data_IF_748758207653
#
_entry.id   IF_748758207653
#
_cell.length_a   1.000
_cell.length_b   1.000
_cell.length_c   1.000
_cell.angle_alpha   90.00
_cell.angle_beta   90.00
_cell.angle_gamma   90.00
#
_symmetry.space_group_name_H-M   'P 1'
#
loop_
_entity.id
_entity.type
_entity.pdbx_description
1 polymer ?
#
# COMPACT_ATOMS: atom_id res chain seq x y z
N UNK A 1 1.64 6.74 -36.86
CA UNK A 1 2.60 5.71 -36.72
C UNK A 1 2.19 4.81 -35.54
N UNK A 2 2.54 3.24 -35.50
CA UNK A 2 1.81 2.15 -34.37
C UNK A 2 2.94 2.36 -33.40
N UNK A 3 4.36 1.78 -34.54
CA UNK A 3 5.29 1.44 -33.70
C UNK A 3 6.31 2.63 -32.83
N UNK A 4 6.79 2.19 -31.96
CA UNK A 4 7.63 2.83 -31.22
C UNK A 4 8.67 2.73 -31.28
N UNK A 5 10.28 2.96 -31.66
CA UNK A 5 11.53 2.16 -31.50
C UNK A 5 12.76 2.75 -30.26
N UNK A 6 12.09 2.57 -29.43
CA UNK A 6 13.07 2.83 -28.05
C UNK A 6 12.60 2.25 -26.90
N UNK A 7 13.05 2.44 -25.52
CA UNK A 7 12.71 1.51 -25.07
C UNK A 7 11.41 1.80 -24.23
N UNK A 8 10.35 1.10 -23.86
CA UNK A 8 9.03 1.08 -24.11
C UNK A 8 8.90 1.34 -22.28
N UNK A 9 9.90 0.98 -21.48
CA UNK A 9 10.06 1.37 -19.90
C UNK A 9 10.67 2.56 -19.69
N UNK A 10 10.94 3.45 -20.39
CA UNK A 10 11.51 4.70 -19.98
C UNK A 10 10.35 5.60 -20.31
N UNK A 11 10.46 6.91 -19.30
CA UNK A 11 9.51 8.12 -19.13
C UNK A 11 9.42 9.04 -20.42
N UNK A 12 10.61 8.57 -21.74
CA UNK A 12 10.47 9.08 -22.74
C UNK A 12 9.13 8.42 -23.62
N UNK A 13 8.78 7.02 -23.20
CA UNK A 13 7.84 6.42 -23.61
C UNK A 13 6.72 6.77 -23.53
N UNK A 14 6.58 6.75 -22.02
CA UNK A 14 5.44 7.71 -21.38
C UNK A 14 4.79 8.64 -22.06
N UNK A 15 5.80 10.13 -22.16
CA UNK A 15 5.72 11.24 -22.24
C UNK A 15 4.78 10.98 -24.17
N UNK A 16 5.57 9.90 -24.71
CA UNK A 16 5.05 9.84 -26.50
C UNK A 16 4.07 8.80 -26.18
N UNK A 17 3.66 8.35 -25.44
CA UNK A 17 2.40 7.59 -25.50
C UNK A 17 1.09 8.38 -24.90
N UNK A 18 1.35 9.54 -23.92
CA UNK A 18 0.53 10.55 -24.01
C UNK A 18 0.20 11.05 -24.97
N UNK A 19 1.55 11.60 -25.32
CA UNK A 19 1.22 12.44 -27.07
C UNK A 19 0.54 11.97 -28.13
N UNK A 20 0.71 10.44 -28.16
CA UNK A 20 -0.06 9.95 -29.10
C UNK A 20 -1.47 9.72 -28.39
N UNK A 21 -2.03 10.04 -27.54
CA UNK A 21 -3.40 9.83 -27.14
C UNK A 21 -3.42 8.06 -26.52
N UNK A 22 -2.83 7.57 -26.39
CA UNK A 22 -2.67 6.43 -25.71
C UNK A 22 -2.81 6.26 -24.01
N UNK A 23 -4.13 5.72 -23.83
CA UNK A 23 -3.92 5.45 -21.99
C UNK A 23 -3.12 4.81 -21.38
N UNK A 24 -2.80 5.36 -20.26
CA UNK A 24 -1.93 4.94 -19.21
C UNK A 24 -2.52 4.59 -17.74
N UNK A 25 -3.21 3.28 -17.83
CA UNK A 25 -3.91 2.56 -17.12
C UNK A 25 -3.27 2.07 -16.20
N UNK A 26 -2.94 2.78 -14.84
CA UNK A 26 -1.76 1.95 -13.83
C UNK A 26 -2.92 0.98 -12.95
N UNK A 27 -4.16 1.25 -12.89
CA UNK A 27 -4.83 0.51 -11.82
C UNK A 27 -5.53 -0.60 -12.30
N UNK A 28 -5.62 -1.68 -11.42
CA UNK A 28 -6.87 -2.89 -11.90
C UNK A 28 -8.09 -1.79 -11.65
N UNK A 29 -8.61 -1.10 -10.95
CA UNK A 29 -10.10 -0.37 -10.71
C UNK A 29 -10.29 0.31 -12.33
N UNK A 30 -9.39 1.30 -12.32
CA UNK A 30 -9.12 1.69 -13.64
C UNK A 30 -9.70 0.99 -15.15
N UNK A 31 -8.65 -0.42 -14.95
CA UNK A 31 -9.02 -1.08 -16.32
C UNK A 31 -10.11 -2.08 -16.47
N UNK A 32 -11.27 -1.87 -15.48
CA UNK A 32 -11.97 -2.66 -15.12
C UNK A 32 -13.43 -1.95 -15.79
N UNK A 33 -13.25 -0.65 -15.89
CA UNK A 33 -13.87 -0.07 -15.86
C UNK A 33 -14.37 0.61 -17.69
N UNK A 34 -12.99 0.08 -18.11
CA UNK A 34 -13.34 -0.60 -20.13
C UNK A 34 -13.67 -1.12 -20.29
N UNK A 35 -14.28 -2.54 -19.83
CA UNK A 35 -15.25 -3.40 -20.11
C UNK A 35 -16.48 -2.94 -20.15
N UNK A 36 -16.85 -2.12 -19.71
CA UNK A 36 -18.69 -1.50 -19.66
C UNK A 36 -18.63 0.19 -20.45
N UNK A 37 -17.57 0.15 -21.03
CA UNK A 37 -17.43 1.31 -21.96
C UNK A 37 -18.77 1.15 -23.43
N UNK A 38 -19.68 1.94 -23.40
CA UNK A 38 -20.26 1.44 -24.49
C UNK A 38 -20.02 1.27 -26.02
N UNK A 39 -18.56 1.25 -26.02
CA UNK A 39 -18.11 0.57 -27.45
C UNK A 39 -17.26 0.12 -27.55
N UNK A 40 -16.81 -0.90 -25.95
CA UNK A 40 -16.67 -2.18 -25.59
C UNK A 40 -17.77 -3.25 -25.80
N UNK A 41 -18.59 -2.54 -24.66
CA UNK A 41 -20.18 -3.45 -24.94
C UNK A 41 -20.59 -3.49 -26.15
N UNK A 42 -20.98 -2.84 -27.16
CA UNK A 42 -21.13 -3.03 -28.47
C UNK A 42 -20.26 -3.91 -29.48
N UNK A 43 -18.93 -3.80 -29.07
CA UNK A 43 -17.90 -4.65 -29.61
C UNK A 43 -18.28 -6.17 -29.22
N UNK A 44 -18.26 -6.49 -28.20
CA UNK A 44 -18.76 -7.51 -27.90
C UNK A 44 -20.19 -8.19 -27.96
N UNK A 45 -21.16 -7.85 -28.19
CA UNK A 45 -22.03 -7.45 -28.70
C UNK A 45 -22.06 -8.28 -29.92
N UNK A 46 -21.88 -7.06 -30.82
CA UNK A 46 -21.77 -7.51 -32.24
C UNK A 46 -20.89 -8.42 -33.11
N UNK A 47 -20.14 -8.87 -31.80
CA UNK A 47 -19.14 -10.45 -32.09
C UNK A 47 -20.00 -11.54 -31.19
N UNK A 48 -21.14 -11.60 -30.81
CA UNK A 48 -22.09 -12.86 -30.13
C UNK A 48 -21.18 -13.32 -28.52
N UNK A 49 -20.37 -12.41 -28.10
CA UNK A 49 -19.31 -12.80 -27.07
C UNK A 49 -19.36 -12.69 -25.97
N UNK A 50 -20.38 -11.61 -25.32
CA UNK A 50 -20.89 -11.29 -23.71
C UNK A 50 -22.33 -9.91 -24.52
N UNK A 51 -23.28 -10.02 -23.52
CA UNK A 51 -23.95 -9.14 -23.44
C UNK A 51 -23.80 -7.85 -22.47
N UNK A 52 -24.47 -6.77 -22.40
CA UNK A 52 -23.71 -5.95 -21.75
C UNK A 52 -24.02 -6.29 -20.53
N UNK A 53 -25.06 -6.88 -19.74
CA UNK A 53 -25.24 -7.23 -18.50
C UNK A 53 -24.19 -8.80 -18.03
N UNK A 54 -23.70 -9.81 -18.81
CA UNK A 54 -22.66 -10.26 -18.74
C UNK A 54 -21.14 -9.05 -18.15
N UNK A 55 -21.40 -8.43 -19.09
CA UNK A 55 -19.84 -7.86 -18.90
C UNK A 55 -20.05 -6.29 -18.07
N UNK A 56 -21.25 -6.30 -17.59
CA UNK A 56 -21.77 -5.27 -15.78
C UNK A 56 -20.98 -6.66 -14.55
N UNK A 57 -21.68 -7.74 -15.15
CA UNK A 57 -21.22 -8.44 -13.41
C UNK A 57 -20.26 -9.36 -13.22
N UNK A 58 -19.25 -9.19 -14.70
CA UNK A 58 -17.74 -9.57 -14.55
C UNK A 58 -17.25 -8.32 -14.44
N UNK A 59 -17.64 -7.02 -14.08
CA UNK A 59 -16.90 -5.75 -13.80
C UNK A 59 -16.69 -5.98 -12.39
N UNK A 60 -18.81 -6.16 -11.70
CA UNK A 60 -18.72 -6.04 -10.51
C UNK A 60 -18.09 -7.58 -9.59
N UNK A 61 -17.64 -8.36 -10.06
CA UNK A 61 -16.76 -9.28 -9.38
C UNK A 61 -15.61 -9.44 -9.66
N UNK A 62 -15.02 -8.05 -10.85
CA UNK A 62 -13.33 -8.07 -10.46
C UNK A 62 -13.61 -6.47 -9.35
N UNK A 63 -14.11 -5.76 -9.19
CA UNK A 63 -14.19 -4.90 -8.01
C UNK A 63 -13.82 -5.56 -7.17
N UNK A 64 -15.13 -6.42 -6.33
CA UNK A 64 -15.60 -7.08 -5.17
C UNK A 64 -14.02 -7.84 -5.12
N UNK A 65 -13.43 -8.76 -5.80
CA UNK A 65 -12.21 -9.37 -5.97
C UNK A 65 -11.40 -8.58 -5.67
N UNK A 66 -10.85 -7.29 -6.15
CA UNK A 66 -9.71 -6.34 -5.65
C UNK A 66 -10.14 -5.75 -4.48
N UNK A 67 -11.21 -5.04 -4.29
CA UNK A 67 -11.65 -5.04 -2.42
C UNK A 67 -11.66 -6.00 -1.25
N UNK A 68 -11.44 -7.08 -2.09
CA UNK A 68 -11.84 -8.52 -1.28
C UNK A 68 -9.69 -8.93 -0.80
N UNK A 69 -8.98 -8.43 -1.44
CA UNK A 69 -7.88 -8.91 -1.59
C UNK A 69 -6.79 -7.58 -0.60
N UNK A 70 -7.21 -6.54 -1.28
CA UNK A 70 -6.47 -5.44 -0.36
C UNK A 70 -6.72 -5.44 0.83
N UNK A 71 -8.35 -5.64 1.45
CA UNK A 71 -8.98 -5.63 2.48
C UNK A 71 -7.72 -6.88 3.62
N UNK A 72 -7.99 -7.57 2.85
CA UNK A 72 -6.74 -8.79 3.53
C UNK A 72 -5.72 -8.51 3.58
N UNK A 73 -5.07 -8.25 2.49
CA UNK A 73 -3.76 -7.51 2.61
C UNK A 73 -3.46 -6.40 4.05
N UNK A 74 -4.68 -5.71 4.29
CA UNK A 74 -4.76 -4.23 4.91
C UNK A 74 -4.35 -5.06 6.27
N UNK A 75 -5.43 -5.76 6.79
CA UNK A 75 -5.44 -6.33 7.74
C UNK A 75 -4.83 -7.14 8.34
N UNK A 76 -3.84 -8.10 7.57
CA UNK A 76 -2.43 -8.94 7.87
C UNK A 76 -1.37 -7.71 8.31
N UNK A 77 -1.76 -6.52 7.49
CA UNK A 77 -0.14 -5.57 8.05
C UNK A 77 -0.85 -5.53 9.44
N UNK A 78 -1.88 -4.89 9.68
CA UNK A 78 -2.72 -4.27 10.60
C UNK A 78 -1.85 -5.20 11.96
N UNK A 79 -2.24 -6.43 12.00
CA UNK A 79 -2.26 -7.79 12.43
C UNK A 79 -0.37 -8.01 13.32
N UNK A 80 -0.07 -8.13 11.65
CA UNK A 80 1.75 -7.97 12.08
C UNK A 80 2.65 -6.84 12.82
N UNK A 81 1.81 -6.01 12.30
CA UNK A 81 2.69 -4.57 13.21
C UNK A 81 2.34 -4.86 14.45
N UNK A 82 0.87 -5.15 14.76
CA UNK A 82 0.25 -4.94 16.62
C UNK A 82 0.82 -6.06 17.23
N UNK A 83 1.09 -7.41 16.18
CA UNK A 83 1.44 -8.18 17.25
C UNK A 83 2.80 -9.24 17.30
N UNK A 84 4.02 -8.34 16.33
CA UNK A 84 5.04 -9.14 15.96
C UNK A 84 6.27 -7.77 15.50
N UNK A 85 6.01 -6.53 14.99
CA UNK A 85 7.05 -5.70 14.78
C UNK A 85 6.80 -4.49 15.72
N UNK A 86 5.71 -4.16 16.70
CA UNK A 86 5.86 -3.26 17.64
C UNK A 86 5.99 -3.84 18.61
N UNK A 87 6.05 -5.19 19.13
CA UNK A 87 6.43 -5.41 19.81
C UNK A 87 8.05 -5.92 19.82
N UNK A 88 8.27 -6.26 18.85
CA UNK A 88 9.85 -6.49 18.66
C UNK A 88 10.84 -4.99 18.85
N UNK A 89 10.15 -3.81 18.56
CA UNK A 89 10.71 -2.50 18.56
C UNK A 89 10.84 -2.02 19.87
N UNK A 90 9.82 -2.50 21.05
CA UNK A 90 9.63 -1.88 22.09
C UNK A 90 10.76 -2.85 22.72
N UNK A 91 11.39 -4.21 22.41
CA UNK A 91 11.86 -4.56 23.13
C UNK A 91 13.30 -4.26 22.67
N UNK A 92 13.41 -4.22 21.33
CA UNK A 92 15.04 -3.18 21.17
C UNK A 92 14.91 -2.05 21.98
N UNK A 93 13.97 -0.88 22.34
CA UNK A 93 14.24 0.15 22.79
C UNK A 93 14.86 -0.33 23.94
N UNK A 94 14.38 -1.25 24.66
CA UNK A 94 14.32 -1.63 26.22
C UNK A 94 15.89 -2.04 26.57
N UNK A 95 16.33 -2.45 25.36
CA UNK A 95 17.89 -3.02 24.87
C UNK A 95 18.89 -1.47 25.40
N UNK A 96 18.13 -0.62 24.13
CA UNK A 96 18.99 0.87 24.09
C UNK A 96 18.81 1.22 25.47
N UNK A 97 17.98 1.53 25.95
CA UNK A 97 17.94 2.07 27.04
C UNK A 97 18.62 1.68 27.73
N UNK A 98 18.94 0.09 28.26
CA UNK A 98 19.56 -0.51 29.25
C UNK A 98 21.15 -0.32 29.04
N UNK A 99 21.36 0.04 27.57
CA UNK A 99 22.67 0.77 27.18
C UNK A 99 23.24 1.16 27.53
N UNK A 100 22.03 2.37 27.50
CA UNK A 100 22.57 3.91 27.73
C UNK A 100 22.41 4.27 29.01
N UNK A 101 22.03 3.09 30.10
CA UNK A 101 22.40 3.48 31.66
C UNK A 101 23.38 2.89 31.99
N UNK A 102 24.01 1.90 31.11
CA UNK A 102 25.15 1.11 31.87
C UNK A 102 26.68 1.74 31.41
N UNK A 103 25.89 2.35 30.14
CA UNK A 103 27.47 2.71 29.75
C UNK A 103 27.87 4.32 30.24
N UNK A 104 26.75 5.59 30.72
CA UNK A 104 26.86 5.92 31.63
C UNK A 104 27.27 5.95 32.81
N UNK A 105 27.01 4.74 33.03
CA UNK A 105 27.42 4.04 34.67
C UNK A 105 28.30 3.75 35.10
N UNK A 106 29.16 3.30 33.56
CA UNK A 106 30.35 3.28 33.20
C UNK A 106 31.34 4.34 33.23
N UNK A 107 31.17 5.77 33.41
CA UNK A 107 31.52 6.84 33.13
C UNK A 107 32.06 7.33 31.75
N UNK A 108 31.56 6.40 30.75
CA UNK A 108 31.56 6.34 29.25
C UNK A 108 30.53 7.15 28.43
N UNK A 109 30.47 7.99 27.07
CA UNK A 109 29.67 8.77 26.07
C UNK A 109 28.56 7.64 25.70
N UNK A 110 27.56 7.83 26.01
CA UNK A 110 26.30 7.59 25.52
C UNK A 110 25.46 7.77 24.62
N UNK A 111 25.72 8.88 23.90
CA UNK A 111 25.19 10.30 22.93
C UNK A 111 25.18 9.31 21.66
N UNK A 112 25.25 8.23 21.22
CA UNK A 112 25.13 7.68 19.66
C UNK A 112 24.27 6.46 20.34
N UNK A 113 24.04 5.79 21.70
CA UNK A 113 22.78 4.95 21.47
C UNK A 113 21.88 5.50 22.53
N UNK A 114 22.21 6.84 22.53
CA UNK A 114 20.58 7.62 23.18
C UNK A 114 20.14 8.41 21.84
N UNK A 115 20.79 8.50 20.79
CA UNK A 115 20.47 9.11 19.70
C UNK A 115 19.32 7.97 18.81
N UNK A 116 19.84 6.88 18.37
CA UNK A 116 19.36 5.77 18.24
C UNK A 116 18.38 5.51 19.05
N UNK A 117 18.22 5.10 19.78
CA UNK A 117 17.10 5.28 20.58
C UNK A 117 15.57 6.23 20.84
N UNK A 118 16.32 7.28 20.51
CA UNK A 118 15.56 8.48 20.44
C UNK A 118 14.99 8.30 19.04
N UNK A 119 15.72 7.93 17.62
CA UNK A 119 15.02 7.51 16.63
C UNK A 119 14.58 6.90 16.22
N UNK A 120 14.51 5.23 17.12
CA UNK A 120 13.35 4.16 16.94
C UNK A 120 12.37 4.67 17.64
N UNK A 121 12.26 4.83 18.88
CA UNK A 121 10.99 5.41 19.75
C UNK A 121 10.08 6.34 18.67
N UNK A 122 10.82 7.30 17.71
CA UNK A 122 9.67 8.20 16.95
C UNK A 122 9.11 7.24 16.04
N UNK A 123 10.31 6.18 15.45
CA UNK A 123 9.83 5.07 14.24
C UNK A 123 8.40 4.30 15.26
N UNK A 124 8.40 3.93 16.37
CA UNK A 124 7.50 3.22 17.30
C UNK A 124 5.80 4.13 17.32
N UNK A 125 6.46 5.23 17.90
CA UNK A 125 5.09 6.54 17.40
C UNK A 125 4.57 6.86 16.35
N UNK A 126 5.04 6.74 15.46
CA UNK A 126 4.63 7.02 13.88
C UNK A 126 3.63 5.38 13.22
N UNK A 127 4.77 4.23 13.95
CA UNK A 127 3.96 2.76 13.23
C UNK A 127 2.57 2.90 14.15
N UNK A 128 2.49 3.01 15.31
CA UNK A 128 1.11 3.11 16.17
C UNK A 128 -0.23 3.77 15.28
N UNK A 129 0.52 5.19 15.29
CA UNK A 129 -0.60 5.94 15.13
C UNK A 129 -0.90 5.84 13.36
N UNK A 130 -0.46 5.73 12.45
CA UNK A 130 -0.39 4.79 11.25
C UNK A 130 -0.83 3.48 11.00
N UNK A 131 -0.57 2.58 11.94
CA UNK A 131 -1.51 1.56 11.96
C UNK A 131 -2.98 1.56 12.34
N UNK A 132 -3.24 2.84 13.44
CA UNK A 132 -4.70 3.20 13.43
C UNK A 132 -5.57 3.68 12.90
N UNK A 133 -4.36 4.58 11.70
CA UNK A 133 -5.04 5.57 10.50
C UNK A 133 -5.90 4.24 9.66
N UNK A 134 -4.66 2.88 9.25
CA UNK A 134 -5.33 1.82 8.34
C UNK A 134 -6.55 1.53 8.86
N UNK A 135 -6.11 0.75 9.98
CA UNK A 135 -7.41 0.40 10.85
C UNK A 135 -9.10 1.02 10.74
N UNK A 136 -8.96 2.42 10.72
CA UNK A 136 -10.18 3.52 10.06
C UNK A 136 -10.14 3.47 8.88
N UNK A 137 -9.35 3.37 8.10
CA UNK A 137 -9.43 3.30 6.78
C UNK A 137 -10.46 2.32 6.22
N UNK A 138 -9.69 1.04 6.93
CA UNK A 138 -10.47 -0.24 6.29
C UNK A 138 -11.81 0.07 7.23
N UNK A 139 -11.97 0.26 8.48
CA UNK A 139 -13.38 0.52 8.79
C UNK A 139 -14.68 1.05 8.05
N UNK A 140 -14.06 2.36 7.20
CA UNK A 140 -14.81 3.49 6.29
C UNK A 140 -15.04 2.28 5.20
N UNK A 141 -14.02 1.83 4.46
CA UNK A 141 -13.96 1.02 3.46
C UNK A 141 -15.54 0.15 3.45
N UNK A 142 -15.74 -0.37 4.57
CA UNK A 142 -17.26 -1.41 4.65
C UNK A 142 -18.15 -0.45 4.47
N UNK A 143 -17.80 0.74 4.48
CA UNK A 143 -19.66 1.85 4.30
C UNK A 143 -19.48 1.38 2.71
N UNK A 144 -19.01 0.89 1.83
CA UNK A 144 -18.95 1.66 0.44
C UNK A 144 -18.89 0.10 -0.40
N UNK A 145 -19.66 0.01 -1.56
CA UNK A 145 -20.00 -1.11 -2.49
C UNK A 145 -19.22 -1.19 -3.76
N UNK A 146 -19.04 -2.32 -4.08
CA UNK A 146 -18.54 -1.95 -5.80
C UNK A 146 -17.41 -1.44 -6.02
N UNK A 147 -17.48 -0.24 -7.21
CA UNK A 147 -16.58 0.63 -7.90
C UNK A 147 -16.08 0.92 -6.78
N UNK A 148 -16.91 1.95 -6.03
CA UNK A 148 -17.01 3.17 -5.02
C UNK A 148 -15.59 2.55 -3.83
N UNK A 149 -16.04 1.17 -3.24
CA UNK A 149 -15.52 0.60 -2.64
C UNK A 149 -14.06 0.38 -3.00
N UNK A 150 -13.78 -0.36 -4.17
CA UNK A 150 -12.54 -0.47 -4.91
C UNK A 150 -11.63 0.63 -5.49
N UNK A 151 -12.07 1.91 -5.28
CA UNK A 151 -11.65 3.30 -5.50
C UNK A 151 -11.30 3.87 -3.91
N UNK A 152 -12.05 3.51 -2.86
CA UNK A 152 -11.25 3.75 -1.58
C UNK A 152 -10.19 3.17 -1.15
N UNK A 153 -10.43 1.76 -1.85
CA UNK A 153 -9.40 0.74 -1.25
C UNK A 153 -8.15 1.45 -1.82
N UNK A 154 -8.24 1.81 -3.18
CA UNK A 154 -6.64 2.03 -4.56
C UNK A 154 -6.44 3.52 -3.67
N UNK A 155 -7.20 4.47 -3.19
CA UNK A 155 -6.88 5.65 -3.32
C UNK A 155 -6.95 6.27 -1.70
N UNK A 156 -7.47 4.86 -0.52
CA UNK A 156 -7.44 5.54 0.56
C UNK A 156 -6.85 4.40 1.31
N UNK A 157 -6.79 3.28 1.55
CA UNK A 157 -6.60 2.43 2.29
C UNK A 157 -5.08 1.89 1.88
N UNK A 158 -4.78 1.83 0.47
CA UNK A 158 -3.46 1.15 0.14
C UNK A 158 -2.76 2.50 0.41
N UNK A 159 -2.85 3.26 0.31
CA UNK A 159 -2.17 5.04 0.89
C UNK A 159 -1.72 4.82 2.26
N UNK A 160 -2.61 4.29 3.32
CA UNK A 160 -2.73 3.63 4.27
C UNK A 160 -1.52 2.94 4.77
N UNK A 161 -1.82 1.74 4.18
CA UNK A 161 -0.83 0.62 4.20
C UNK A 161 0.90 1.52 3.56
N UNK A 162 1.07 2.11 2.71
CA UNK A 162 2.04 2.53 2.28
C UNK A 162 2.69 3.25 3.47
N UNK A 163 1.55 3.97 4.21
CA UNK A 163 2.43 5.24 5.21
C UNK A 163 2.78 4.13 6.14
N UNK A 164 1.99 2.96 6.77
CA UNK A 164 2.42 2.14 7.87
C UNK A 164 3.61 1.28 7.78
N UNK A 165 4.28 1.03 6.43
CA UNK A 165 5.40 0.32 5.95
C UNK A 165 6.61 1.07 6.19
N UNK A 166 6.35 2.51 5.74
CA UNK A 166 7.20 3.65 5.80
C UNK A 166 8.30 3.70 7.16
N UNK A 167 7.58 3.60 8.21
CA UNK A 167 8.36 3.35 9.40
C UNK A 167 8.96 2.24 9.86
N UNK A 168 8.12 0.83 9.38
CA UNK A 168 8.72 -0.08 10.03
C UNK A 168 10.04 -0.58 8.95
N UNK A 169 10.00 0.08 7.78
CA UNK A 169 11.29 -0.15 6.85
C UNK A 169 12.44 0.76 7.43
N UNK A 170 11.93 1.83 8.08
CA UNK A 170 13.18 2.60 8.49
C UNK A 170 13.55 1.91 9.68
N UNK A 171 12.55 1.49 10.80
CA UNK A 171 13.55 0.81 11.84
C UNK A 171 14.04 -0.42 11.52
N UNK A 172 13.38 -1.28 10.33
CA UNK A 172 14.13 -2.30 10.13
C UNK A 172 16.08 -2.20 9.74
N UNK A 173 16.25 -1.10 9.15
CA UNK A 173 17.38 -0.57 9.02
C UNK A 173 18.57 -0.26 10.35
N UNK A 174 17.72 0.08 11.16
CA UNK A 174 18.28 0.40 11.98
C UNK A 174 18.31 -0.82 13.83
N UNK A 175 17.55 -1.74 13.05
CA UNK A 175 17.98 -2.52 13.81
C UNK A 175 18.02 -4.26 13.38
N UNK A 176 19.14 -4.73 14.12
CA UNK A 176 18.96 -6.22 12.87
C UNK A 176 17.71 -7.34 13.56
N UNK A 177 16.46 -6.74 13.91
CA UNK A 177 15.24 -7.33 14.38
C UNK A 177 15.23 -8.70 13.18
N UNK A 178 15.60 -9.77 13.38
CA UNK A 178 15.59 -11.16 12.81
C UNK A 178 13.68 -11.51 13.18
N UNK A 179 12.75 -10.42 12.04
CA UNK A 179 11.64 -10.98 12.54
C UNK A 179 11.48 -12.59 12.18
#
# INVERSE_FOLDING_TARGET
QVVFNGNGYSDEWVAEAERRGLPNIKSMVEAVGSLVKPETVKMFEGFGVFTEAELKSRAEIKYEAYSKAINIEAKTMIDMAGKEIIPAIISYTTELANSVLSVKEAGADASVQADILTEVSGYLKEMKAASAKLAEAVATAATFEGKAQAEYFRDTVKVAMDELRAPVDKAEMLSLIHI
#
